data_IF_942504481247
#
_entry.id   IF_942504481247
#
_cell.length_a   1.000
_cell.length_b   1.000
_cell.length_c   1.000
_cell.angle_alpha   90.00
_cell.angle_beta   90.00
_cell.angle_gamma   90.00
#
_symmetry.space_group_name_H-M   'P 1'
#
loop_
_entity.id
_entity.type
_entity.pdbx_description
1 polymer ?
#
# COMPACT_ATOMS: atom_id res chain seq x y z
N UNK A 1 69.32 33.38 -7.19
CA UNK A 1 68.55 34.02 -7.05
C UNK A 1 67.86 32.78 -6.08
N UNK A 2 67.27 33.04 -4.83
CA UNK A 2 66.91 31.76 -4.67
C UNK A 2 65.47 30.93 -4.99
N UNK A 3 65.60 29.69 -4.93
CA UNK A 3 64.46 29.08 -4.44
C UNK A 3 64.59 28.20 -3.24
N UNK A 4 62.61 27.65 -2.87
CA UNK A 4 62.56 27.48 -1.20
C UNK A 4 62.36 26.16 -0.88
N UNK A 5 63.19 25.52 0.01
CA UNK A 5 62.25 24.75 1.06
C UNK A 5 61.17 24.15 1.22
N UNK A 6 60.45 23.87 0.97
CA UNK A 6 58.77 23.31 1.09
C UNK A 6 58.76 22.58 2.10
N UNK A 7 59.09 22.49 3.48
CA UNK A 7 58.77 21.42 4.71
C UNK A 7 57.10 21.51 5.31
N UNK A 8 56.63 20.31 4.96
CA UNK A 8 55.51 20.17 5.54
C UNK A 8 55.76 19.25 7.05
N UNK A 9 54.48 19.41 8.24
CA UNK A 9 54.73 18.64 9.24
C UNK A 9 53.42 17.84 9.32
N UNK A 10 53.89 17.18 9.97
CA UNK A 10 52.84 15.48 10.98
C UNK A 10 51.79 15.67 11.28
N UNK A 11 50.82 14.90 10.88
CA UNK A 11 49.29 14.83 11.29
C UNK A 11 49.26 14.38 12.86
N UNK A 12 48.81 15.38 13.89
CA UNK A 12 48.87 14.74 15.48
C UNK A 12 47.55 13.86 15.40
N UNK A 13 47.66 12.38 16.02
CA UNK A 13 46.77 11.49 16.30
C UNK A 13 46.54 11.91 17.84
N UNK A 14 45.02 12.19 18.04
CA UNK A 14 44.07 12.38 18.89
C UNK A 14 43.48 10.58 19.73
N UNK A 15 43.94 10.47 20.71
CA UNK A 15 43.41 9.23 21.31
C UNK A 15 42.14 9.16 21.69
N UNK A 16 41.23 8.40 21.79
CA UNK A 16 39.95 7.50 22.15
C UNK A 16 40.26 7.45 23.61
N UNK A 17 39.38 7.57 24.77
CA UNK A 17 39.66 7.58 25.75
C UNK A 17 38.21 7.53 26.54
N UNK A 18 37.63 5.94 26.33
CA UNK A 18 36.67 5.45 27.46
C UNK A 18 36.71 6.01 28.61
N UNK A 19 34.72 6.24 29.00
CA UNK A 19 34.55 5.55 30.67
C UNK A 19 32.78 5.66 29.70
N UNK A 20 33.14 4.36 30.09
CA UNK A 20 31.12 3.41 30.86
C UNK A 20 31.02 3.98 32.03
N UNK A 21 29.47 4.30 32.10
CA UNK A 21 28.88 3.63 33.44
C UNK A 21 27.38 3.21 32.99
N UNK A 22 27.02 2.22 33.13
CA UNK A 22 25.62 1.72 33.21
C UNK A 22 24.97 2.09 34.78
N UNK A 23 23.51 2.26 34.57
CA UNK A 23 22.84 1.86 35.42
C UNK A 23 21.34 1.83 35.01
N UNK A 24 20.89 0.47 34.85
CA UNK A 24 19.85 0.05 34.76
C UNK A 24 18.80 0.09 36.21
N UNK A 25 17.52 0.77 35.98
CA UNK A 25 16.24 -0.32 36.67
C UNK A 25 14.88 0.05 36.68
N UNK A 26 13.98 -0.85 35.84
CA UNK A 26 12.71 -0.78 36.60
C UNK A 26 11.75 0.56 36.22
N UNK A 27 10.57 0.30 35.32
CA UNK A 27 9.66 -0.54 35.98
C UNK A 27 8.27 -0.72 34.60
N UNK A 28 7.82 -1.71 34.76
CA UNK A 28 6.70 -2.43 33.86
C UNK A 28 5.29 -1.50 34.44
N UNK A 29 4.76 -1.41 33.53
CA UNK A 29 3.07 -0.91 33.98
C UNK A 29 2.54 -1.24 32.84
N UNK A 30 2.07 -2.11 33.32
CA UNK A 30 0.86 -2.68 31.43
C UNK A 30 -0.69 -1.40 32.06
N UNK A 31 -1.27 -1.15 31.25
CA UNK A 31 -2.67 -0.94 31.21
C UNK A 31 -3.40 -0.70 29.83
N UNK A 32 -3.15 -2.18 29.58
CA UNK A 32 -5.16 -1.97 27.95
C UNK A 32 -5.84 -1.42 28.87
N UNK A 33 -5.97 -0.16 28.31
CA UNK A 33 -7.34 0.16 28.15
C UNK A 33 -8.50 -0.38 26.96
N UNK A 34 -9.18 -0.98 26.54
CA UNK A 34 -10.11 -1.65 25.72
C UNK A 34 -11.13 -0.59 25.64
N UNK A 35 -11.01 0.28 24.71
CA UNK A 35 -11.71 1.55 24.33
C UNK A 35 -12.88 0.87 23.88
N UNK A 36 -13.96 0.25 23.96
CA UNK A 36 -15.24 -0.06 23.94
C UNK A 36 -16.15 1.25 22.92
N UNK A 37 -16.30 0.99 21.55
CA UNK A 37 -16.94 2.14 21.12
C UNK A 37 -18.34 1.59 21.21
N UNK A 38 -19.23 2.26 21.55
CA UNK A 38 -20.40 1.76 21.52
C UNK A 38 -21.22 3.01 20.28
N UNK A 39 -22.22 2.26 19.72
CA UNK A 39 -22.63 3.14 18.72
C UNK A 39 -24.04 3.38 19.05
N UNK A 40 -24.07 4.95 19.65
CA UNK A 40 -25.89 5.57 19.55
C UNK A 40 -26.05 5.65 18.42
N UNK A 41 -27.20 4.70 17.75
CA UNK A 41 -27.96 5.68 16.68
C UNK A 41 -28.98 6.40 17.18
N UNK A 42 -29.33 7.94 17.33
CA UNK A 42 -29.97 9.01 16.90
C UNK A 42 -30.68 9.41 16.05
N UNK A 43 -31.80 8.93 15.42
CA UNK A 43 -33.08 10.05 15.31
C UNK A 43 -32.58 10.63 13.99
N UNK A 44 -33.69 10.28 13.26
CA UNK A 44 -35.02 11.90 13.18
C UNK A 44 -36.16 10.60 13.01
N UNK A 45 -37.47 11.19 13.70
CA UNK A 45 -38.63 11.50 13.45
C UNK A 45 -39.40 12.63 13.17
N UNK A 46 -40.06 13.12 12.33
CA UNK A 46 -41.02 14.07 11.56
C UNK A 46 -40.18 15.21 10.65
N UNK A 47 -40.98 15.15 9.40
CA UNK A 47 -42.29 15.88 9.01
C UNK A 47 -41.92 17.16 9.02
N UNK A 48 -41.50 17.22 7.15
CA UNK A 48 -42.94 17.87 6.41
C UNK A 48 -42.17 18.66 4.98
N UNK A 49 -43.08 18.64 4.16
CA UNK A 49 -43.41 19.18 2.87
C UNK A 49 -42.26 19.33 1.64
N UNK A 50 -42.70 18.30 0.47
CA UNK A 50 -43.00 18.59 -0.82
C UNK A 50 -42.83 17.74 -1.53
N UNK A 51 -43.67 17.26 -2.33
CA UNK A 51 -44.29 16.21 -3.06
C UNK A 51 -43.48 16.04 -4.23
N UNK A 52 -43.53 15.12 -5.02
CA UNK A 52 -44.34 14.56 -5.93
C UNK A 52 -45.06 13.61 -6.21
N UNK A 53 -46.19 13.40 -6.83
CA UNK A 53 -47.11 12.69 -7.18
C UNK A 53 -46.95 11.49 -8.19
N UNK A 54 -47.14 10.59 -7.35
CA UNK A 54 -47.29 8.97 -8.46
C UNK A 54 -48.62 8.80 -8.53
N UNK A 55 -49.59 8.85 -9.56
CA UNK A 55 -51.26 8.53 -9.90
C UNK A 55 -51.69 7.09 -9.62
N UNK A 56 -52.20 6.94 -8.45
CA UNK A 56 -52.78 5.67 -7.80
C UNK A 56 -54.29 5.86 -8.57
N UNK A 57 -54.46 4.31 -9.02
CA UNK A 57 -56.14 4.46 -9.58
C UNK A 57 -57.11 4.46 -8.39
N UNK A 58 -58.08 5.09 -8.52
CA UNK A 58 -59.53 5.49 -7.64
C UNK A 58 -60.30 4.01 -8.00
N UNK A 59 -60.90 3.88 -6.71
CA UNK A 59 -61.74 2.70 -6.43
C UNK A 59 -63.28 2.92 -7.34
N UNK A 60 -63.52 3.65 -7.82
CA UNK A 60 -64.38 3.98 -8.62
C UNK A 60 -64.90 4.70 -9.93
N UNK A 61 -64.84 3.86 -11.23
CA UNK A 61 -65.25 3.81 -12.55
C UNK A 61 -65.78 2.38 -12.62
N UNK A 62 -67.48 2.13 -12.18
CA UNK A 62 -68.45 1.58 -13.02
C UNK A 62 -67.62 1.12 -14.51
N UNK A 63 -67.75 -0.50 -14.45
CA UNK A 63 -68.01 -1.05 -15.33
C UNK A 63 -69.18 -0.83 -16.28
N UNK A 64 -69.14 -0.04 -17.69
CA UNK A 64 -70.24 0.32 -18.50
C UNK A 64 -69.47 -0.25 -19.49
N UNK A 65 -69.34 -1.41 -19.53
CA UNK A 65 -69.16 -2.38 -21.08
C UNK A 65 -71.10 -2.29 -21.62
N UNK A 66 -71.19 -1.25 -22.23
CA UNK A 66 -72.28 -1.06 -23.23
C UNK A 66 -72.22 -1.79 -25.03
N UNK A 67 -72.42 -3.19 -25.09
CA UNK A 67 -71.91 -3.83 -26.34
C UNK A 67 -72.47 -3.61 -27.62
N UNK A 68 -72.91 -2.24 -27.98
CA UNK A 68 -73.61 -1.62 -28.65
C UNK A 68 -72.81 -1.01 -29.86
N UNK A 69 -71.34 -0.49 -29.21
CA UNK A 69 -70.88 0.41 -30.10
C UNK A 69 -69.42 0.20 -30.48
N UNK A 70 -69.45 -0.84 -31.65
CA UNK A 70 -68.17 -1.07 -32.22
C UNK A 70 -68.76 -2.03 -34.09
N UNK A 71 -68.64 -1.36 -34.87
CA UNK A 71 -68.92 -1.69 -36.28
C UNK A 71 -68.11 -3.30 -36.39
N UNK A 72 -68.41 -3.93 -35.54
CA UNK A 72 -67.57 -5.25 -36.04
C UNK A 72 -67.66 -5.52 -37.59
N UNK A 73 -66.86 -5.31 -38.21
CA UNK A 73 -66.00 -5.87 -39.44
C UNK A 73 -65.67 -7.38 -39.58
N UNK A 74 -66.46 -8.01 -40.11
CA UNK A 74 -66.14 -9.47 -40.15
C UNK A 74 -64.85 -9.87 -40.81
N UNK A 75 -63.62 -9.96 -40.28
CA UNK A 75 -62.75 -10.80 -40.50
C UNK A 75 -62.89 -12.08 -40.74
N UNK A 76 -62.87 -12.78 -41.74
CA UNK A 76 -62.50 -14.05 -42.23
C UNK A 76 -61.95 -14.83 -41.58
N UNK A 77 -62.71 -16.02 -40.76
CA UNK A 77 -62.02 -17.12 -40.64
C UNK A 77 -60.44 -17.43 -41.05
N UNK A 78 -59.12 -17.45 -40.93
CA UNK A 78 -58.49 -18.00 -41.19
C UNK A 78 -57.63 -18.89 -40.07
N UNK A 79 -57.70 -20.16 -40.93
CA UNK A 79 -57.33 -21.29 -40.19
C UNK A 79 -55.92 -21.67 -39.39
N UNK A 80 -56.32 -21.34 -38.23
CA UNK A 80 -54.73 -21.51 -37.64
C UNK A 80 -54.65 -22.95 -37.44
N UNK A 81 -53.97 -23.81 -38.06
CA UNK A 81 -53.05 -24.46 -38.37
C UNK A 81 -52.07 -24.76 -37.09
N UNK A 82 -52.00 -25.22 -35.96
CA UNK A 82 -51.60 -25.48 -34.74
C UNK A 82 -50.38 -26.15 -35.20
N UNK A 83 -49.41 -26.24 -36.01
CA UNK A 83 -48.19 -27.04 -35.77
C UNK A 83 -47.93 -27.86 -34.41
N UNK A 84 -48.25 -28.96 -34.02
CA UNK A 84 -47.32 -29.46 -33.30
C UNK A 84 -45.82 -29.75 -33.20
N UNK A 85 -45.10 -28.81 -32.56
CA UNK A 85 -43.30 -29.78 -32.94
C UNK A 85 -43.04 -30.84 -31.94
N UNK A 86 -42.96 -31.82 -32.68
CA UNK A 86 -42.32 -33.22 -31.54
C UNK A 86 -41.57 -32.75 -30.90
N UNK A 87 -41.64 -33.29 -29.49
CA UNK A 87 -40.78 -33.20 -28.20
C UNK A 87 -39.80 -33.84 -28.76
N UNK A 88 -38.49 -32.80 -28.99
CA UNK A 88 -37.08 -33.16 -28.70
C UNK A 88 -36.82 -32.99 -27.57
N UNK A 89 -36.26 -34.36 -27.23
CA UNK A 89 -35.51 -34.02 -25.41
C UNK A 89 -35.09 -33.40 -25.53
N UNK A 90 -35.10 -32.18 -23.97
CA UNK A 90 -34.85 -31.16 -23.34
C UNK A 90 -33.80 -31.62 -22.71
N UNK A 91 -32.52 -32.12 -23.19
CA UNK A 91 -31.22 -32.26 -23.17
C UNK A 91 -30.54 -31.17 -22.66
N UNK A 92 -31.44 -30.80 -21.32
CA UNK A 92 -30.69 -29.42 -20.87
C UNK A 92 -29.00 -29.86 -21.04
N UNK A 93 -28.67 -28.77 -21.62
CA UNK A 93 -27.24 -29.49 -21.94
C UNK A 93 -26.93 -28.31 -20.28
N UNK A 94 -26.45 -29.08 -19.66
CA UNK A 94 -25.17 -28.80 -18.06
C UNK A 94 -24.84 -27.44 -18.51
N UNK A 95 -25.39 -26.38 -17.71
CA UNK A 95 -24.80 -25.05 -17.89
C UNK A 95 -23.63 -24.83 -17.80
N UNK A 96 -22.76 -24.15 -18.58
CA UNK A 96 -21.17 -24.01 -18.81
C UNK A 96 -20.91 -24.09 -17.55
N UNK A 97 -20.15 -24.80 -17.07
CA UNK A 97 -19.19 -24.58 -15.48
C UNK A 97 -18.69 -23.46 -15.27
N UNK A 98 -19.39 -22.21 -14.65
CA UNK A 98 -19.19 -21.03 -14.22
C UNK A 98 -17.36 -20.99 -13.31
N UNK A 99 -17.14 -22.20 -12.80
CA UNK A 99 -15.90 -22.99 -11.78
C UNK A 99 -14.54 -22.16 -12.43
N UNK A 100 -14.67 -21.50 -13.95
CA UNK A 100 -13.75 -20.55 -13.90
C UNK A 100 -13.73 -19.27 -13.54
N UNK A 101 -14.50 -19.03 -12.56
CA UNK A 101 -14.93 -17.46 -12.03
C UNK A 101 -14.16 -17.32 -10.86
N UNK A 102 -13.49 -18.14 -10.24
CA UNK A 102 -12.82 -18.25 -9.23
C UNK A 102 -10.99 -18.43 -8.83
N UNK A 103 -10.73 -19.12 -10.54
CA UNK A 103 -9.34 -19.17 -10.55
C UNK A 103 -8.64 -18.36 -11.21
N UNK A 104 -7.73 -18.01 -10.31
CA UNK A 104 -6.56 -16.52 -11.45
C UNK A 104 -6.23 -17.39 -12.72
N UNK A 105 -6.39 -16.44 -13.95
CA UNK A 105 -6.55 -17.09 -15.26
C UNK A 105 -4.59 -16.99 -15.67
N UNK A 106 -4.61 -16.04 -14.56
CA UNK A 106 -2.72 -15.58 -14.17
C UNK A 106 -1.89 -15.93 -13.41
N UNK A 107 -0.81 -16.67 -13.98
CA UNK A 107 0.17 -17.22 -12.98
C UNK A 107 0.64 -16.43 -11.69
N UNK A 108 0.78 -16.54 -11.00
CA UNK A 108 1.27 -15.52 -9.75
C UNK A 108 2.75 -16.13 -9.76
N UNK A 109 3.67 -15.09 -9.66
CA UNK A 109 5.39 -15.66 -8.63
C UNK A 109 5.01 -15.66 -7.78
N UNK A 110 4.99 -16.66 -6.95
CA UNK A 110 5.26 -16.64 -5.60
C UNK A 110 6.55 -16.52 -5.16
N UNK A 111 7.69 -16.86 -6.31
CA UNK A 111 8.87 -16.50 -5.54
C UNK A 111 9.35 -15.04 -5.51
N UNK A 112 10.06 -14.53 -4.51
CA UNK A 112 10.79 -13.51 -3.61
C UNK A 112 11.38 -13.02 -5.02
N UNK A 113 11.89 -11.64 -5.14
CA UNK A 113 12.99 -11.20 -6.15
C UNK A 113 14.65 -11.22 -4.97
N UNK A 114 15.04 -11.14 -5.89
CA UNK A 114 16.87 -11.50 -5.16
C UNK A 114 16.97 -10.67 -3.76
N UNK A 115 17.04 -9.27 -4.41
CA UNK A 115 17.60 -8.14 -3.12
C UNK A 115 15.84 -8.36 -2.29
N UNK A 116 14.93 -8.98 -2.14
CA UNK A 116 14.29 -9.14 -1.25
C UNK A 116 14.69 -9.30 0.22
N UNK A 117 15.70 -9.58 0.85
CA UNK A 117 15.85 -9.35 1.83
C UNK A 117 16.43 -8.01 2.61
N UNK A 118 17.15 -7.58 1.82
CA UNK A 118 17.92 -6.76 1.40
C UNK A 118 16.33 -5.17 1.48
N UNK A 119 15.85 -5.15 0.71
CA UNK A 119 14.33 -4.14 0.59
C UNK A 119 13.75 -4.36 1.65
N UNK A 120 13.49 -5.56 2.60
CA UNK A 120 12.65 -5.27 3.95
C UNK A 120 13.41 -5.15 4.62
N UNK A 121 14.32 -4.85 5.33
CA UNK A 121 15.25 -3.93 6.05
C UNK A 121 14.66 -2.29 5.40
N UNK A 122 15.52 -1.95 4.16
CA UNK A 122 14.99 -0.83 4.16
C UNK A 122 13.48 -0.32 4.10
N UNK A 123 12.66 -1.20 3.33
CA UNK A 123 11.16 -0.63 3.83
C UNK A 123 10.64 -0.65 4.95
N UNK A 124 11.10 -1.31 6.43
CA UNK A 124 10.88 -1.12 7.65
C UNK A 124 11.52 0.12 8.57
N UNK A 125 12.88 0.48 7.48
CA UNK A 125 13.32 1.80 8.18
C UNK A 125 12.44 3.12 7.35
N UNK A 126 12.21 3.03 6.10
CA UNK A 126 10.94 3.71 5.53
C UNK A 126 9.82 4.06 6.50
N UNK A 127 9.22 2.75 6.85
CA UNK A 127 7.68 3.01 7.82
C UNK A 127 8.60 3.56 9.01
N UNK A 128 9.42 3.15 10.04
CA UNK A 128 9.78 4.13 11.05
C UNK A 128 10.17 5.51 10.83
N UNK A 129 10.69 5.98 9.68
CA UNK A 129 10.84 7.27 9.26
C UNK A 129 9.31 8.01 9.08
N UNK A 130 8.00 7.19 8.82
CA UNK A 130 6.47 7.80 8.50
C UNK A 130 6.05 7.76 10.05
N UNK A 131 5.97 7.09 10.47
CA UNK A 131 5.69 7.51 12.01
C UNK A 131 7.03 8.37 12.75
N UNK A 132 6.38 8.85 13.84
CA UNK A 132 7.25 9.69 15.20
C UNK A 132 7.63 8.34 15.76
N UNK A 133 9.15 8.04 15.30
CA UNK A 133 9.71 7.19 15.97
C UNK A 133 10.82 7.87 16.71
N UNK A 134 10.39 7.57 18.29
CA UNK A 134 11.53 7.99 19.09
C UNK A 134 12.01 9.88 19.24
N UNK A 135 13.24 9.77 19.11
CA UNK A 135 14.45 10.99 19.00
C UNK A 135 14.89 10.50 17.66
N UNK A 136 15.16 11.71 17.29
CA UNK A 136 16.15 12.02 15.72
C UNK A 136 17.37 11.33 15.81
N UNK A 137 17.94 11.26 17.02
CA UNK A 137 18.91 10.42 17.12
C UNK A 137 19.14 8.70 17.30
N UNK A 138 17.85 8.44 17.48
CA UNK A 138 17.35 7.13 17.46
C UNK A 138 17.43 6.96 16.58
N UNK A 139 16.28 7.67 15.90
CA UNK A 139 16.03 7.17 14.74
C UNK A 139 17.69 6.88 13.17
N UNK A 140 18.55 7.86 13.63
CA UNK A 140 19.88 8.38 12.89
C UNK A 140 20.74 6.83 13.51
N UNK A 141 20.72 6.30 14.66
CA UNK A 141 21.54 5.45 14.92
C UNK A 141 20.25 4.18 14.20
N UNK A 142 19.20 3.55 14.18
CA UNK A 142 18.66 2.74 13.78
C UNK A 142 18.94 2.64 11.78
N UNK A 143 19.03 4.05 11.34
CA UNK A 143 19.65 4.00 10.00
C UNK A 143 21.40 3.84 9.59
N UNK A 144 21.52 3.72 10.70
CA UNK A 144 23.23 3.47 10.39
C UNK A 144 23.24 1.35 10.49
N UNK A 145 22.86 1.25 11.28
CA UNK A 145 23.39 -0.04 11.26
C UNK A 145 22.02 -1.22 10.64
N UNK A 146 20.92 -0.42 9.96
CA UNK A 146 20.00 -0.92 8.56
C UNK A 146 20.65 -0.41 7.12
N UNK A 147 21.94 0.53 7.34
CA UNK A 147 22.78 0.91 6.46
C UNK A 147 23.25 -0.50 5.79
N UNK A 148 24.19 -0.37 7.21
CA UNK A 148 25.55 -1.33 7.71
C UNK A 148 25.26 -2.73 7.51
N UNK A 149 23.89 -3.62 7.81
CA UNK A 149 23.56 -4.53 7.20
C UNK A 149 22.89 -4.88 6.22
N UNK A 150 22.30 -3.87 5.71
CA UNK A 150 21.65 -4.03 4.09
C UNK A 150 23.30 -3.99 3.01
N UNK A 151 24.45 -3.36 3.57
CA UNK A 151 25.38 -3.75 2.98
C UNK A 151 25.74 -5.19 3.04
N UNK A 152 26.26 -5.89 4.21
CA UNK A 152 26.27 -7.05 4.45
C UNK A 152 25.54 -7.89 3.47
N UNK A 153 24.21 -7.91 3.65
CA UNK A 153 23.44 -8.84 2.86
C UNK A 153 23.38 -8.46 1.35
N UNK A 154 23.71 -7.46 0.77
CA UNK A 154 24.33 -7.17 -0.12
C UNK A 154 25.92 -7.85 -1.11
N UNK A 155 26.70 -7.73 -0.32
CA UNK A 155 28.00 -8.30 -0.55
C UNK A 155 27.88 -9.79 -0.35
N UNK A 156 26.44 -10.38 0.65
CA UNK A 156 26.49 -12.24 0.48
C UNK A 156 25.76 -12.20 -0.80
N UNK A 157 24.73 -11.56 -1.59
CA UNK A 157 24.06 -11.57 -3.05
C UNK A 157 25.14 -11.60 -4.24
N UNK A 158 26.43 -10.72 -4.01
CA UNK A 158 27.41 -10.80 -4.77
C UNK A 158 28.02 -11.89 -4.59
N UNK A 159 28.85 -12.23 -3.21
CA UNK A 159 29.34 -13.03 -3.23
C UNK A 159 29.07 -14.55 -3.98
N UNK A 160 27.98 -14.95 -3.87
CA UNK A 160 26.75 -15.46 -4.15
C UNK A 160 26.82 -15.19 -5.88
N UNK A 161 27.12 -14.66 -6.50
CA UNK A 161 27.28 -14.38 -7.57
C UNK A 161 25.70 -14.50 -8.31
N UNK A 162 24.73 -13.97 -7.29
CA UNK A 162 23.52 -14.07 -7.55
C UNK A 162 23.05 -12.03 -8.08
N UNK A 163 23.71 -11.66 -7.67
CA UNK A 163 23.76 -9.53 -8.17
C UNK A 163 25.34 -9.68 -8.91
N UNK A 164 25.01 -8.89 -9.89
CA UNK A 164 26.18 -7.58 -10.46
C UNK A 164 26.42 -6.87 -9.55
N UNK A 165 28.36 -6.83 -9.17
CA UNK A 165 28.61 -6.20 -8.53
C UNK A 165 28.51 -4.28 -9.30
N UNK A 166 28.20 -3.93 -10.27
CA UNK A 166 27.81 -2.89 -10.90
C UNK A 166 26.37 -2.48 -9.67
N UNK A 167 25.27 -3.12 -9.73
CA UNK A 167 24.23 -2.99 -9.09
C UNK A 167 24.30 -2.88 -7.35
N UNK A 168 25.23 -3.65 -6.71
CA UNK A 168 25.82 -3.42 -5.12
C UNK A 168 26.24 -2.15 -5.24
N UNK A 169 27.32 -1.56 -6.15
CA UNK A 169 28.00 -0.42 -5.99
C UNK A 169 26.62 0.56 -5.88
N UNK A 170 25.94 0.72 -7.40
CA UNK A 170 24.49 1.56 -6.83
C UNK A 170 23.68 1.26 -5.96
N UNK A 171 23.71 0.07 -5.73
CA UNK A 171 22.55 0.73 -4.03
C UNK A 171 23.90 1.17 -2.55
N UNK A 172 25.17 0.34 -2.98
CA UNK A 172 25.72 1.61 -2.01
C UNK A 172 26.08 3.03 -2.32
N UNK A 173 26.21 3.16 -3.06
CA UNK A 173 26.20 4.74 -3.51
C UNK A 173 24.49 5.55 -2.58
N UNK A 174 23.80 4.86 -2.93
CA UNK A 174 22.19 5.72 -2.96
C UNK A 174 21.84 5.05 -0.94
N UNK A 175 22.85 3.94 -0.41
CA UNK A 175 22.56 3.92 0.89
C UNK A 175 23.75 5.18 2.11
N UNK A 176 24.70 5.66 1.22
CA UNK A 176 25.47 6.50 1.77
C UNK A 176 25.19 7.93 1.73
N UNK A 177 24.05 8.34 0.37
CA UNK A 177 23.39 9.26 0.70
C UNK A 177 22.35 9.56 1.58
N UNK A 178 21.33 8.44 1.39
CA UNK A 178 20.74 8.38 2.95
C UNK A 178 21.03 8.16 4.35
N UNK A 179 22.52 7.76 4.39
CA UNK A 179 23.03 7.83 5.85
C UNK A 179 23.25 9.36 5.85
N UNK A 180 23.47 10.53 4.82
CA UNK A 180 23.95 12.08 5.07
C UNK A 180 22.76 12.55 5.30
N UNK A 181 21.38 12.27 5.06
CA UNK A 181 20.55 13.02 5.11
C UNK A 181 19.74 12.05 6.50
N UNK A 182 20.07 11.36 7.22
CA UNK A 182 19.96 11.16 8.45
C UNK A 182 20.70 11.19 9.47
N UNK A 183 21.90 12.00 9.00
CA UNK A 183 22.95 12.57 9.64
C UNK A 183 22.20 13.88 9.94
N UNK A 184 21.53 14.61 8.84
CA UNK A 184 20.88 16.21 8.80
C UNK A 184 19.89 16.14 9.29
N UNK A 185 19.08 14.90 9.81
CA UNK A 185 18.13 14.96 10.51
C UNK A 185 18.14 14.36 11.90
N UNK A 186 19.23 14.47 12.39
CA UNK A 186 20.32 14.06 13.80
C UNK A 186 19.82 15.64 14.24
N UNK A 187 20.90 16.67 13.42
CA UNK A 187 21.35 17.82 13.53
C UNK A 187 20.04 18.98 13.27
N UNK A 188 18.84 18.43 13.22
CA UNK A 188 17.97 19.60 13.10
C UNK A 188 17.37 19.46 14.54
N UNK A 189 17.34 21.41 14.67
CA UNK A 189 16.43 21.46 15.98
C UNK A 189 15.38 22.29 15.45
N UNK A 190 14.86 22.52 14.20
CA UNK A 190 13.20 23.26 14.06
C UNK A 190 12.83 21.96 13.53
N UNK A 191 11.13 22.08 13.81
CA UNK A 191 10.40 20.93 13.13
C UNK A 191 9.94 21.52 11.74
N UNK A 192 10.22 22.65 11.09
CA UNK A 192 9.88 22.62 9.79
C UNK A 192 10.89 21.85 9.04
N UNK A 193 12.61 22.55 9.21
CA UNK A 193 13.33 21.62 8.55
C UNK A 193 13.52 20.24 8.77
N UNK A 194 12.77 19.59 10.00
CA UNK A 194 12.96 18.25 10.43
C UNK A 194 12.33 17.80 9.15
N UNK A 195 11.11 18.14 9.36
CA UNK A 195 9.91 17.68 8.59
C UNK A 195 10.64 17.28 6.48
N UNK A 196 10.99 18.36 6.64
CA UNK A 196 11.42 18.63 5.32
C UNK A 196 13.12 17.77 4.90
N UNK A 197 13.60 17.69 6.12
CA UNK A 197 14.48 16.40 5.72
C UNK A 197 14.33 15.26 6.08
N UNK A 198 13.21 14.55 6.50
CA UNK A 198 12.56 12.98 6.72
C UNK A 198 12.08 13.20 5.88
N UNK A 199 11.72 13.83 4.88
CA UNK A 199 10.72 13.89 3.54
C UNK A 199 11.83 13.05 2.53
N UNK A 200 13.19 13.80 2.01
CA UNK A 200 14.50 13.86 1.67
C UNK A 200 15.14 12.53 1.69
N UNK A 201 14.91 12.03 3.51
CA UNK A 201 15.62 10.79 3.08
C UNK A 201 14.68 9.76 2.97
N UNK A 202 13.14 9.71 3.34
CA UNK A 202 12.57 8.94 2.79
C UNK A 202 12.36 8.16 1.21
N UNK A 203 12.87 9.41 0.55
CA UNK A 203 12.64 9.58 -0.43
C UNK A 203 13.68 8.93 -1.05
N UNK A 204 15.23 9.25 -0.59
CA UNK A 204 16.07 8.06 -0.89
C UNK A 204 15.84 6.91 -0.23
N UNK A 205 15.37 6.18 0.76
CA UNK A 205 15.27 4.93 1.08
C UNK A 205 13.98 4.41 0.01
N UNK A 206 13.14 5.00 -0.45
CA UNK A 206 12.40 4.40 -1.51
C UNK A 206 13.39 4.14 -2.62
N UNK A 207 14.53 5.00 -3.13
CA UNK A 207 15.08 4.91 -4.38
C UNK A 207 16.38 3.76 -4.20
N UNK A 208 16.72 3.10 -2.68
CA UNK A 208 17.32 2.24 -2.63
C UNK A 208 16.75 1.17 -2.51
N UNK A 209 15.43 1.03 -1.85
CA UNK A 209 14.52 -0.26 -2.49
C UNK A 209 14.32 -0.72 -3.60
N UNK A 210 14.05 0.67 -4.93
CA UNK A 210 13.96 0.49 -6.19
C UNK A 210 14.88 -0.30 -6.68
N UNK A 211 16.47 -0.19 -6.35
CA UNK A 211 17.39 -0.48 -6.86
C UNK A 211 17.49 -2.04 -6.38
N UNK A 212 17.17 -2.22 -4.85
CA UNK A 212 17.29 -3.70 -4.57
C UNK A 212 15.99 -4.94 -5.17
N UNK A 213 14.85 -4.19 -5.81
CA UNK A 213 13.81 -4.98 -6.34
C UNK A 213 14.35 -4.70 -7.90
N UNK A 214 15.43 -4.33 -8.67
CA UNK A 214 16.49 -4.52 -9.61
C UNK A 214 17.01 -5.26 -9.95
N UNK A 215 17.89 -5.90 -8.35
CA UNK A 215 19.11 -7.16 -8.46
C UNK A 215 18.49 -8.35 -9.22
#
# INVERSE_FOLDING_TARGET
MASTFLTYPAPHHLHNLFQTNTSSQLSTHNNKTKKHFIIKCTTPLNSTSSEPEFPTPDPTNTTMNSPETFPIEKRRRSEIIRQRRPNTDLANAEPPNFEIGWKRTKEINLEKPVGYVVADFLEKLEELMKKEFGSTELLAKVGEIVAERAREEAEILRDEGKVEERMVVELFRVLRLMEMDLAMVKASVKEDTLNERLDQAKARCRQAILVCYSF
#
